data_IF_568279399283
#
_entry.id   IF_568279399283
#
_cell.length_a   1.000
_cell.length_b   1.000
_cell.length_c   1.000
_cell.angle_alpha   90.00
_cell.angle_beta   90.00
_cell.angle_gamma   90.00
#
_symmetry.space_group_name_H-M   'P 1'
#
loop_
_entity.id
_entity.type
_entity.pdbx_description
1 polymer ?
#
# COMPACT_ATOMS: atom_id res chain seq x y z
N UNK A 1 -19.73 -16.43 9.43
CA UNK A 1 -18.80 -16.79 8.97
C UNK A 1 -18.29 -16.20 7.51
N UNK A 2 -17.61 -15.67 7.36
CA UNK A 2 -16.63 -15.40 5.77
C UNK A 2 -15.60 -16.32 6.14
N UNK A 3 -15.56 -17.19 5.08
CA UNK A 3 -14.30 -18.09 4.32
C UNK A 3 -12.99 -17.47 4.00
N UNK A 4 -11.88 -17.68 4.51
CA UNK A 4 -10.45 -17.15 4.41
C UNK A 4 -9.54 -18.09 4.01
N UNK A 5 -9.07 -17.35 3.09
CA UNK A 5 -7.78 -18.35 1.87
C UNK A 5 -6.72 -17.80 2.32
N UNK A 6 -5.93 -18.71 3.12
CA UNK A 6 -4.10 -18.12 3.57
C UNK A 6 -3.48 -18.84 1.83
N UNK A 7 -2.65 -17.80 1.63
CA UNK A 7 -1.95 -18.89 0.51
C UNK A 7 -0.48 -18.04 1.36
N UNK A 8 0.81 -19.19 1.04
CA UNK A 8 2.14 -19.13 2.00
C UNK A 8 2.61 -19.53 0.75
N UNK A 9 2.70 -20.18 -0.46
CA UNK A 9 3.48 -20.15 -1.87
C UNK A 9 3.83 -18.85 -2.31
N UNK A 10 5.10 -18.70 -2.36
CA UNK A 10 5.83 -17.69 -3.04
C UNK A 10 5.64 -17.51 -4.79
N UNK A 11 5.19 -18.16 -5.56
CA UNK A 11 4.62 -17.94 -7.06
C UNK A 11 3.63 -17.74 -6.70
N UNK A 12 2.22 -18.19 -6.43
CA UNK A 12 0.92 -17.80 -6.08
C UNK A 12 0.98 -16.24 -5.47
N UNK A 13 1.86 -16.10 -4.53
CA UNK A 13 1.92 -14.97 -4.04
C UNK A 13 2.45 -13.61 -4.92
N UNK A 14 3.87 -13.85 -5.79
CA UNK A 14 3.62 -13.39 -7.14
C UNK A 14 2.81 -13.27 -8.32
N UNK A 15 1.66 -14.15 -8.53
CA UNK A 15 0.55 -13.80 -9.40
C UNK A 15 -0.24 -12.93 -8.63
N UNK A 16 -0.36 -12.95 -7.48
CA UNK A 16 -1.78 -12.01 -6.98
C UNK A 16 -0.92 -10.65 -7.11
N UNK A 17 0.13 -10.36 -5.74
CA UNK A 17 0.44 -9.23 -5.49
C UNK A 17 1.39 -8.57 -6.85
N UNK A 18 2.01 -8.80 -7.65
CA UNK A 18 2.35 -8.74 -8.83
C UNK A 18 1.72 -9.03 -9.95
N UNK A 19 1.76 -9.52 -10.88
CA UNK A 19 0.89 -10.37 -12.31
C UNK A 19 -0.38 -9.82 -12.39
N UNK A 20 -1.35 -9.86 -11.19
CA UNK A 20 -2.47 -9.59 -11.11
C UNK A 20 -2.94 -8.12 -10.09
N UNK A 21 -1.93 -7.60 -10.07
CA UNK A 21 -2.36 -6.47 -9.32
C UNK A 21 -3.04 -5.61 -9.30
N UNK A 22 -3.21 -5.46 -10.46
CA UNK A 22 -5.10 -4.83 -11.22
C UNK A 22 -6.27 -4.85 -10.77
N UNK A 23 -6.47 -7.00 -10.14
CA UNK A 23 -7.50 -7.05 -10.19
C UNK A 23 -7.42 -7.52 -8.18
N UNK A 24 -6.14 -7.34 -7.47
CA UNK A 24 -5.82 -7.89 -6.16
C UNK A 24 -5.54 -6.57 -5.29
N UNK A 25 -5.72 -5.05 -5.99
CA UNK A 25 -5.26 -3.83 -5.42
C UNK A 25 -6.02 -3.65 -4.18
N UNK A 26 -6.97 -3.85 -4.01
CA UNK A 26 -7.88 -3.86 -2.72
C UNK A 26 -7.62 -4.85 -1.60
N UNK A 27 -7.27 -4.48 -0.75
CA UNK A 27 -6.94 -5.21 0.75
C UNK A 27 -7.47 -5.10 1.61
N UNK A 28 -7.75 -6.22 2.21
CA UNK A 28 -8.59 -6.58 3.12
C UNK A 28 -8.74 -5.57 4.51
N UNK A 29 -10.01 -4.89 4.69
CA UNK A 29 -9.84 -4.47 5.67
C UNK A 29 -9.73 -4.70 7.01
N UNK A 30 -9.10 -4.10 7.81
CA UNK A 30 -8.00 -4.55 9.47
C UNK A 30 -9.39 -4.86 10.01
N UNK A 31 -9.35 -6.14 10.75
CA UNK A 31 -10.46 -6.37 12.00
C UNK A 31 -11.10 -5.58 12.71
N UNK A 32 -9.88 -4.86 13.02
CA UNK A 32 -9.77 -3.46 13.82
C UNK A 32 -10.23 -1.83 13.91
N UNK A 33 -10.57 -2.04 12.39
CA UNK A 33 -10.50 -0.73 12.21
C UNK A 33 -11.78 0.03 12.41
N UNK A 34 -11.89 1.01 12.99
CA UNK A 34 -13.04 1.73 13.70
C UNK A 34 -14.39 1.80 12.17
N UNK A 35 -15.34 1.34 12.40
CA UNK A 35 -16.53 1.39 12.13
C UNK A 35 -16.66 3.21 11.11
N UNK A 36 -16.33 3.91 12.04
CA UNK A 36 -16.71 5.57 12.02
C UNK A 36 -15.53 6.30 11.62
N UNK A 37 -14.47 5.67 11.57
CA UNK A 37 -13.36 6.15 10.20
C UNK A 37 -13.99 5.74 9.08
N UNK A 38 -13.75 6.82 8.56
CA UNK A 38 -13.95 7.54 6.93
C UNK A 38 -13.09 6.57 5.97
N UNK A 39 -13.74 5.42 5.48
CA UNK A 39 -13.48 4.36 4.38
C UNK A 39 -12.73 5.54 3.39
N UNK A 40 -11.30 4.58 3.39
CA UNK A 40 -10.48 5.68 2.07
C UNK A 40 -10.27 6.37 2.27
N UNK A 41 -9.86 6.91 3.20
CA UNK A 41 -9.05 8.63 3.92
C UNK A 41 -7.65 8.72 3.60
N UNK A 42 -7.22 7.18 3.92
CA UNK A 42 -5.53 6.97 3.91
C UNK A 42 -5.42 6.03 2.78
N UNK A 43 -4.51 6.14 1.87
CA UNK A 43 -4.03 5.06 0.63
C UNK A 43 -4.02 3.55 1.06
N UNK A 44 -3.99 2.92 2.58
CA UNK A 44 -3.94 1.57 2.91
C UNK A 44 -5.35 1.09 2.76
N UNK A 45 -6.69 2.15 3.27
CA UNK A 45 -8.02 1.51 3.11
C UNK A 45 -8.92 1.43 1.88
N UNK A 46 -8.32 2.79 1.59
CA UNK A 46 -8.91 3.12 -0.03
C UNK A 46 -8.89 1.81 -0.98
N UNK A 47 -10.08 1.61 -2.07
CA UNK A 47 -10.31 0.96 -2.24
C UNK A 47 -10.60 1.31 -4.24
N UNK A 48 -10.65 0.50 -5.04
CA UNK A 48 -10.67 0.88 -6.63
C UNK A 48 -10.62 2.37 -6.89
N UNK A 49 -11.34 3.35 -7.50
CA UNK A 49 -10.50 4.33 -8.23
C UNK A 49 -10.32 5.29 -7.12
N UNK A 50 -10.68 5.42 -6.13
CA UNK A 50 -10.44 6.11 -4.94
C UNK A 50 -8.87 5.83 -4.61
N UNK A 51 -8.38 4.24 -4.15
CA UNK A 51 -7.20 3.87 -4.43
C UNK A 51 -6.37 4.55 -5.75
N UNK A 52 -6.57 4.39 -6.74
CA UNK A 52 -6.06 4.87 -8.04
C UNK A 52 -5.35 5.86 -7.78
N UNK A 53 -6.81 6.85 -7.71
CA UNK A 53 -6.59 8.65 -7.77
C UNK A 53 -5.05 8.92 -6.36
N UNK A 54 -5.74 8.29 -5.16
CA UNK A 54 -4.82 8.71 -4.07
C UNK A 54 -3.53 8.30 -4.70
N UNK A 55 -2.78 7.19 -5.44
CA UNK A 55 -1.92 6.44 -5.59
C UNK A 55 -1.27 7.24 -6.69
N UNK A 56 -2.35 7.70 -7.28
CA UNK A 56 -1.25 8.45 -8.68
C UNK A 56 -0.77 9.78 -8.05
N UNK A 57 -1.35 10.47 -7.38
CA UNK A 57 -0.98 11.58 -6.63
C UNK A 57 0.39 11.24 -5.76
N UNK A 58 0.48 10.12 -5.20
CA UNK A 58 1.63 10.17 -4.02
C UNK A 58 2.60 9.42 -4.51
N UNK A 59 2.71 8.17 -5.83
CA UNK A 59 3.63 8.03 -6.45
C UNK A 59 4.90 8.98 -6.74
N UNK A 60 4.65 10.19 -7.55
CA UNK A 60 5.33 11.04 -7.77
C UNK A 60 6.41 11.36 -6.78
N UNK A 61 6.09 11.63 -5.75
CA UNK A 61 6.76 11.99 -4.45
C UNK A 61 7.84 11.12 -3.85
N UNK A 62 7.70 10.04 -4.14
CA UNK A 62 8.52 8.51 -3.79
C UNK A 62 9.21 8.06 -5.06
N UNK A 63 9.76 8.93 -6.00
CA UNK A 63 10.27 8.48 -7.18
C UNK A 63 11.69 8.55 -6.82
N UNK A 64 12.63 7.72 -7.29
CA UNK A 64 14.00 7.32 -7.06
C UNK A 64 15.30 8.67 -6.68
N UNK A 65 14.59 9.63 -7.59
CA UNK A 65 15.22 10.72 -7.32
C UNK A 65 14.99 11.92 -6.26
N UNK A 66 13.61 11.57 -5.77
CA UNK A 66 13.28 12.56 -4.62
C UNK A 66 14.35 11.37 -3.26
N UNK A 67 13.82 10.32 -3.29
CA UNK A 67 14.13 9.28 -2.65
C UNK A 67 15.88 9.76 -2.01
N UNK A 68 16.74 9.63 -3.11
CA UNK A 68 18.12 9.91 -3.57
C UNK A 68 18.39 11.24 -2.67
N UNK A 69 17.34 12.81 -2.72
CA UNK A 69 17.74 13.81 -2.34
C UNK A 69 17.50 13.84 -0.59
N UNK A 70 17.13 12.70 -0.46
CA UNK A 70 16.74 12.52 1.24
C UNK A 70 17.46 12.28 1.66
N UNK A 71 18.58 11.26 1.32
CA UNK A 71 19.16 10.28 1.84
C UNK A 71 20.26 10.96 2.88
N UNK A 72 20.46 12.49 2.58
CA UNK A 72 21.67 13.34 3.74
C UNK A 72 20.77 13.47 4.51
N UNK A 73 19.56 13.83 4.76
CA UNK A 73 18.90 14.27 6.38
C UNK A 73 18.33 12.60 6.72
N UNK A 74 18.37 11.74 6.21
CA UNK A 74 18.08 10.30 7.01
C UNK A 74 19.87 9.88 7.68
N UNK A 75 20.64 10.14 6.64
CA UNK A 75 22.23 10.18 7.42
C UNK A 75 22.53 11.06 8.52
N UNK A 76 21.98 12.62 8.53
CA UNK A 76 21.91 13.52 9.93
C UNK A 76 21.38 13.08 11.11
N UNK A 77 20.10 12.26 10.79
CA UNK A 77 19.29 11.77 11.96
C UNK A 77 19.90 10.60 12.43
N UNK A 78 20.68 9.76 11.82
CA UNK A 78 20.94 8.41 11.73
C UNK A 78 22.41 8.79 13.48
N UNK A 79 23.07 10.06 12.75
CA UNK A 79 24.07 10.27 13.65
C UNK A 79 24.17 11.06 14.93
N UNK A 80 22.77 11.20 15.32
CA UNK A 80 22.35 12.22 16.72
C UNK A 80 22.53 10.36 17.61
#
# INVERSE_FOLDING_TARGET
HTPILVVSDPDILHEVFIKHFSKFHSRRQFPLEDRRMHKGIHLFSATGDQWRRQRAIINPTFSILKMKRMLPIIDDCMAT
#
